data_IF_963622183736
#
_entry.id   IF_963622183736
#
_cell.length_a   1.000
_cell.length_b   1.000
_cell.length_c   1.000
_cell.angle_alpha   90.00
_cell.angle_beta   90.00
_cell.angle_gamma   90.00
#
_symmetry.space_group_name_H-M   'P 1'
#
loop_
_entity.id
_entity.type
_entity.pdbx_description
1 polymer ?
#
# COMPACT_ATOMS: atom_id res chain seq x y z
N UNK A 1 -36.04 44.91 53.85
CA UNK A 1 -35.28 44.19 52.92
C UNK A 1 -34.31 44.45 52.14
N UNK A 2 -33.26 43.24 53.18
CA UNK A 2 -31.67 43.87 52.47
C UNK A 2 -31.39 41.97 52.58
N UNK A 3 -30.74 41.87 51.50
CA UNK A 3 -30.08 40.18 50.90
C UNK A 3 -29.25 39.67 51.41
N UNK A 4 -29.06 38.32 52.54
CA UNK A 4 -28.26 38.24 53.15
C UNK A 4 -27.85 37.22 51.45
N UNK A 5 -27.05 37.91 50.93
CA UNK A 5 -26.43 37.07 50.14
C UNK A 5 -25.11 36.71 51.01
N UNK A 6 -24.54 36.01 51.30
CA UNK A 6 -22.86 35.17 51.24
C UNK A 6 -22.75 33.84 51.67
N UNK A 7 -21.60 33.73 50.88
CA UNK A 7 -21.09 32.31 50.45
C UNK A 7 -21.15 30.92 50.57
N UNK A 8 -21.55 30.21 49.64
CA UNK A 8 -21.88 29.19 50.40
C UNK A 8 -20.79 28.40 50.81
N UNK A 9 -21.08 27.31 52.39
CA UNK A 9 -19.73 26.83 52.86
C UNK A 9 -18.69 25.83 51.86
N UNK A 10 -17.31 26.15 52.34
CA UNK A 10 -16.22 25.79 51.65
C UNK A 10 -16.70 23.95 51.74
N UNK A 11 -16.40 23.51 49.64
CA UNK A 11 -16.83 22.57 49.99
C UNK A 11 -15.80 21.18 50.58
N UNK A 12 -16.93 20.37 51.05
CA UNK A 12 -16.00 19.13 51.70
C UNK A 12 -14.95 18.37 51.09
N UNK A 13 -14.08 17.93 51.33
CA UNK A 13 -12.85 17.28 50.99
C UNK A 13 -13.89 16.45 49.74
N UNK A 14 -14.75 15.54 50.25
CA UNK A 14 -15.89 14.21 49.28
C UNK A 14 -16.15 15.43 48.44
N UNK A 15 -16.81 16.36 48.44
CA UNK A 15 -17.46 17.14 47.30
C UNK A 15 -16.52 17.24 46.40
N UNK A 16 -15.57 18.09 46.64
CA UNK A 16 -14.48 17.92 45.81
C UNK A 16 -13.82 17.40 45.18
N UNK A 17 -13.81 15.75 46.03
CA UNK A 17 -12.91 14.40 45.21
C UNK A 17 -14.30 13.87 44.12
N UNK A 18 -15.99 14.27 44.30
CA UNK A 18 -16.49 13.77 43.53
C UNK A 18 -17.09 14.89 42.38
N UNK A 19 -16.34 16.11 42.52
CA UNK A 19 -16.47 16.75 41.62
C UNK A 19 -15.37 16.36 40.17
N UNK A 20 -14.00 15.93 41.25
CA UNK A 20 -12.30 15.39 40.21
C UNK A 20 -12.94 14.10 39.84
N UNK A 21 -13.88 13.63 39.84
CA UNK A 21 -14.42 11.99 39.91
C UNK A 21 -13.83 11.96 37.98
N UNK A 22 -13.33 10.75 37.81
CA UNK A 22 -13.45 10.62 35.98
C UNK A 22 -15.20 10.00 36.12
N UNK A 23 -15.76 9.81 34.90
CA UNK A 23 -16.82 9.05 34.36
C UNK A 23 -16.76 8.13 34.16
N UNK A 24 -17.60 7.09 34.49
CA UNK A 24 -17.97 5.47 34.32
C UNK A 24 -17.58 4.96 32.80
N UNK A 25 -18.02 5.77 32.11
CA UNK A 25 -17.59 5.67 30.88
C UNK A 25 -16.23 5.74 30.45
N UNK A 26 -15.10 6.59 30.90
CA UNK A 26 -13.58 6.81 30.96
C UNK A 26 -13.00 5.94 31.90
N UNK A 27 -13.52 5.26 32.83
CA UNK A 27 -12.88 4.44 33.78
C UNK A 27 -13.15 3.22 32.82
N UNK A 28 -14.51 2.88 32.50
CA UNK A 28 -14.05 1.51 31.42
C UNK A 28 -13.47 1.46 30.38
N UNK A 29 -13.04 2.38 29.62
CA UNK A 29 -12.49 2.66 28.14
C UNK A 29 -11.01 2.02 28.34
N UNK A 30 -10.76 3.17 29.95
CA UNK A 30 -9.10 2.64 30.34
C UNK A 30 -9.39 1.16 31.09
N UNK A 31 -9.95 0.51 31.01
CA UNK A 31 -9.97 -0.97 31.54
C UNK A 31 -9.75 -0.79 32.91
N UNK A 32 -10.14 -0.02 34.06
CA UNK A 32 -10.60 0.09 35.16
C UNK A 32 -11.69 -1.05 35.78
N UNK A 33 -12.43 -0.39 35.10
CA UNK A 33 -14.13 -1.24 35.69
C UNK A 33 -14.29 -2.05 34.48
N UNK A 34 -14.83 -3.15 34.68
CA UNK A 34 -16.19 -3.77 34.12
C UNK A 34 -16.94 -3.08 32.59
N UNK A 35 -17.40 -3.02 31.60
CA UNK A 35 -18.16 -2.67 30.59
C UNK A 35 -19.09 -2.40 30.84
N UNK A 36 -19.82 -1.19 30.77
CA UNK A 36 -21.17 -0.67 31.30
C UNK A 36 -21.91 -1.39 31.00
N UNK A 37 -22.16 -1.88 29.52
CA UNK A 37 -23.24 -2.69 28.48
C UNK A 37 -23.60 -4.15 29.13
N UNK A 38 -22.97 -4.91 30.19
CA UNK A 38 -23.26 -5.98 30.58
C UNK A 38 -22.90 -6.13 31.96
N UNK A 39 -24.49 -6.95 32.56
CA UNK A 39 -24.39 -7.20 33.69
C UNK A 39 -23.23 -7.41 34.40
N UNK A 40 -22.65 -7.04 35.18
CA UNK A 40 -21.75 -7.06 36.54
C UNK A 40 -21.61 -8.54 37.29
N UNK A 41 -22.42 -9.18 37.26
CA UNK A 41 -22.19 -10.83 38.03
C UNK A 41 -21.77 -11.66 37.50
N UNK A 42 -21.44 -11.03 35.84
CA UNK A 42 -21.08 -12.07 34.79
C UNK A 42 -19.86 -12.11 34.35
N UNK A 43 -19.51 -11.17 34.71
CA UNK A 43 -18.13 -10.33 34.06
C UNK A 43 -16.66 -11.37 33.51
N UNK A 44 -16.32 -12.17 34.97
CA UNK A 44 -15.50 -13.28 35.03
C UNK A 44 -15.65 -14.05 33.42
N UNK A 45 -17.11 -14.72 33.86
CA UNK A 45 -17.63 -15.91 32.70
C UNK A 45 -17.46 -15.30 31.28
N UNK A 46 -18.11 -13.91 31.04
CA UNK A 46 -18.06 -13.31 30.25
C UNK A 46 -16.17 -13.09 29.50
N UNK A 47 -15.53 -13.19 30.50
CA UNK A 47 -14.00 -12.88 30.29
C UNK A 47 -12.94 -14.08 29.90
N UNK A 48 -13.23 -14.87 30.51
CA UNK A 48 -13.08 -16.34 30.80
C UNK A 48 -13.25 -16.88 29.17
N UNK A 49 -14.70 -16.77 28.88
CA UNK A 49 -15.26 -17.51 27.38
C UNK A 49 -14.51 -16.54 26.24
N UNK A 50 -14.46 -15.45 26.15
CA UNK A 50 -13.63 -14.58 25.19
C UNK A 50 -12.34 -14.72 25.45
N UNK A 51 -11.37 -15.16 26.35
CA UNK A 51 -10.12 -15.83 26.48
C UNK A 51 -10.32 -17.18 26.02
N UNK A 52 -11.18 -18.09 26.13
CA UNK A 52 -11.15 -19.23 25.63
C UNK A 52 -11.44 -18.96 23.67
N UNK A 53 -12.25 -18.76 23.41
CA UNK A 53 -12.25 -18.31 22.10
C UNK A 53 -11.65 -17.82 21.48
N UNK A 54 -10.27 -16.34 21.78
CA UNK A 54 -9.30 -15.98 21.13
C UNK A 54 -8.34 -16.94 21.14
N UNK A 55 -8.24 -17.64 21.94
CA UNK A 55 -6.93 -19.12 22.30
C UNK A 55 -7.46 -19.45 21.50
N UNK A 56 -9.12 -20.55 20.90
CA UNK A 56 -9.23 -21.54 19.95
C UNK A 56 -8.71 -20.71 18.39
N UNK A 57 -9.12 -19.50 18.81
CA UNK A 57 -9.05 -19.19 17.16
C UNK A 57 -7.13 -19.19 16.79
N UNK A 58 -6.67 -18.71 18.25
CA UNK A 58 -4.98 -18.41 18.16
C UNK A 58 -4.45 -19.79 17.63
N UNK A 59 -5.23 -20.93 18.13
CA UNK A 59 -4.50 -22.24 17.86
C UNK A 59 -4.87 -22.73 16.37
N UNK A 60 -5.62 -22.08 15.97
CA UNK A 60 -5.91 -22.27 14.92
C UNK A 60 -4.82 -21.98 13.97
N UNK A 61 -5.03 -20.30 13.79
CA UNK A 61 -4.15 -19.71 13.27
C UNK A 61 -2.71 -20.12 13.27
N UNK A 62 -2.39 -20.43 14.11
CA UNK A 62 -0.56 -21.05 14.51
C UNK A 62 -0.67 -22.17 13.68
N UNK A 63 -1.40 -23.50 13.28
CA UNK A 63 -1.70 -24.28 12.71
C UNK A 63 -1.40 -24.09 11.63
N UNK A 64 -2.48 -23.04 10.88
CA UNK A 64 -2.37 -22.72 9.86
C UNK A 64 -1.42 -22.10 9.41
N UNK A 65 -0.56 -21.46 10.00
CA UNK A 65 0.63 -20.64 9.68
C UNK A 65 1.71 -20.66 8.55
N UNK A 66 1.56 -19.67 7.38
CA UNK A 66 2.28 -19.66 5.87
C UNK A 66 3.61 -19.74 6.23
N UNK A 67 4.60 -20.05 5.84
CA UNK A 67 5.69 -20.03 5.80
C UNK A 67 6.59 -19.08 4.93
N UNK A 68 7.34 -18.40 5.38
CA UNK A 68 8.02 -17.39 4.88
C UNK A 68 8.37 -17.49 3.75
N UNK A 69 8.60 -18.77 3.07
CA UNK A 69 8.91 -18.75 1.13
C UNK A 69 7.73 -18.51 0.88
N UNK A 70 6.34 -19.01 1.72
CA UNK A 70 4.77 -19.00 0.49
C UNK A 70 4.70 -17.55 0.81
N UNK A 71 4.78 -16.77 1.76
CA UNK A 71 4.50 -15.07 1.53
C UNK A 71 5.44 -14.26 0.39
N UNK A 72 6.99 -14.75 0.53
CA UNK A 72 7.74 -14.36 -0.69
C UNK A 72 7.27 -14.53 -2.03
N UNK A 73 6.74 -15.97 -2.19
CA UNK A 73 5.88 -16.34 -3.38
C UNK A 73 4.72 -15.37 -3.88
N UNK A 74 3.73 -14.95 -3.10
CA UNK A 74 2.59 -14.12 -3.24
C UNK A 74 3.29 -12.76 -2.82
N UNK A 75 3.85 -12.39 -2.79
CA UNK A 75 4.78 -10.86 -2.90
C UNK A 75 4.31 -10.07 -1.66
N UNK A 76 3.70 -10.80 -0.45
CA UNK A 76 3.47 -10.19 0.73
C UNK A 76 5.08 -9.92 0.67
N UNK A 77 5.81 -10.26 1.62
CA UNK A 77 7.12 -10.75 1.62
C UNK A 77 8.15 -10.37 0.25
N UNK A 78 8.78 -9.45 0.52
CA UNK A 78 10.24 -9.12 -0.37
C UNK A 78 10.78 -10.45 -0.21
N UNK A 79 11.85 -11.30 -1.18
CA UNK A 79 12.92 -11.83 -1.43
C UNK A 79 13.90 -11.53 -0.04
N UNK A 80 14.26 -12.22 0.68
CA UNK A 80 15.05 -12.18 1.76
C UNK A 80 16.85 -11.13 1.10
N UNK A 81 17.20 -10.34 0.99
CA UNK A 81 18.26 -9.57 0.84
C UNK A 81 18.73 -8.28 2.16
N UNK A 82 18.52 -9.72 3.23
CA UNK A 82 19.36 -8.94 4.74
C UNK A 82 18.81 -8.58 5.18
N UNK A 83 18.46 -8.52 6.31
CA UNK A 83 17.77 -7.33 7.74
C UNK A 83 18.12 -6.27 7.88
N UNK A 84 17.53 -5.27 7.21
CA UNK A 84 17.98 -3.99 6.53
C UNK A 84 17.01 -3.21 6.61
N UNK A 85 16.81 -2.22 7.81
CA UNK A 85 15.48 -1.38 7.82
C UNK A 85 16.06 -0.53 6.61
N UNK A 86 16.35 -0.29 5.66
CA UNK A 86 16.50 0.46 4.62
C UNK A 86 16.24 -0.37 3.46
N UNK A 87 15.14 -1.30 3.57
CA UNK A 87 14.38 -2.36 2.30
C UNK A 87 13.95 -1.31 1.43
N UNK A 88 12.99 -0.59 2.45
CA UNK A 88 12.01 0.26 0.85
C UNK A 88 12.84 0.98 -0.09
N UNK A 89 14.51 1.21 0.68
CA UNK A 89 14.94 2.48 -0.01
C UNK A 89 15.61 1.42 -1.41
N UNK A 90 16.01 0.24 -0.89
CA UNK A 90 16.60 -0.86 -2.04
C UNK A 90 15.98 -0.59 -3.18
N UNK A 91 14.61 -1.53 -2.35
CA UNK A 91 13.33 -1.71 -3.43
C UNK A 91 13.25 -0.61 -4.36
N UNK A 92 12.92 0.61 -3.74
CA UNK A 92 12.87 1.87 -4.79
C UNK A 92 13.92 2.29 -6.06
N UNK A 93 15.46 1.78 -5.80
CA UNK A 93 16.19 1.99 -6.40
C UNK A 93 16.32 0.96 -7.20
N UNK A 94 16.23 -0.32 -6.89
CA UNK A 94 15.76 -1.37 -7.70
C UNK A 94 15.10 -1.49 -8.98
N UNK A 95 13.27 -1.10 -8.61
CA UNK A 95 12.72 -0.33 -9.57
C UNK A 95 13.31 0.58 -10.35
N UNK A 96 13.40 1.72 -9.85
CA UNK A 96 14.34 3.05 -10.39
C UNK A 96 15.22 2.32 -11.75
N UNK A 97 16.39 1.50 -11.26
CA UNK A 97 17.58 1.38 -12.22
C UNK A 97 16.61 0.05 -13.40
N UNK A 98 16.11 -0.65 -12.81
CA UNK A 98 15.12 -1.34 -13.91
C UNK A 98 14.20 -0.45 -14.62
N UNK A 99 13.68 0.82 -14.53
CA UNK A 99 12.41 1.44 -15.31
C UNK A 99 13.81 2.33 -16.45
N UNK A 100 14.77 2.84 -15.90
CA UNK A 100 15.44 3.26 -16.83
C UNK A 100 16.26 2.41 -17.95
N UNK A 101 16.53 1.40 -17.59
CA UNK A 101 17.31 0.44 -18.49
C UNK A 101 16.26 -0.22 -19.63
N UNK A 102 14.60 -0.33 -18.92
CA UNK A 102 13.67 -0.37 -19.85
C UNK A 102 13.25 0.59 -20.93
N UNK A 103 13.57 1.97 -20.35
CA UNK A 103 13.59 2.87 -21.19
C UNK A 103 14.66 3.00 -22.45
N UNK A 104 16.19 2.75 -21.69
CA UNK A 104 16.33 2.75 -22.80
C UNK A 104 16.64 1.60 -24.32
N UNK A 105 15.90 0.17 -23.49
CA UNK A 105 15.57 -0.52 -24.53
C UNK A 105 14.64 0.01 -25.46
N UNK A 106 13.34 0.14 -24.89
CA UNK A 106 12.44 0.52 -25.57
C UNK A 106 12.51 1.62 -26.77
N UNK A 107 13.21 2.61 -26.04
CA UNK A 107 13.65 4.08 -26.88
C UNK A 107 14.22 3.82 -28.68
N UNK A 108 15.56 2.15 -28.27
CA UNK A 108 15.72 1.48 -29.28
C UNK A 108 15.04 0.07 -29.87
N UNK A 109 13.49 0.32 -29.37
CA UNK A 109 12.16 -0.77 -30.62
C UNK A 109 12.15 -0.51 -31.73
N UNK A 110 12.78 -1.86 -32.49
CA UNK A 110 12.74 -2.01 -33.93
C UNK A 110 11.30 -1.55 -34.59
N UNK A 111 11.47 -0.84 -35.40
CA UNK A 111 9.90 -0.31 -36.64
C UNK A 111 9.12 -1.91 -36.85
N UNK A 112 8.31 -1.76 -37.15
CA UNK A 112 6.94 -2.68 -37.86
C UNK A 112 7.99 -3.37 -38.79
N UNK A 113 8.53 -2.56 -39.73
CA UNK A 113 9.04 -3.02 -41.23
C UNK A 113 10.12 -3.60 -40.68
N UNK A 114 10.88 -2.93 -40.24
CA UNK A 114 12.48 -3.87 -39.53
C UNK A 114 12.02 -5.57 -39.23
N UNK A 115 10.73 -5.61 -38.57
CA UNK A 115 10.76 -7.03 -38.37
C UNK A 115 10.02 -7.98 -39.60
N UNK A 116 9.50 -7.02 -40.51
CA UNK A 116 9.15 -8.24 -41.53
C UNK A 116 10.43 -7.88 -42.25
N UNK A 117 11.30 -7.19 -42.75
CA UNK A 117 12.68 -7.64 -42.72
C UNK A 117 13.43 -8.53 -42.48
N UNK A 118 13.77 -8.77 -41.06
CA UNK A 118 13.95 -9.89 -40.27
C UNK A 118 12.92 -11.11 -40.36
N UNK A 119 12.01 -11.50 -41.47
CA UNK A 119 11.47 -12.16 -41.51
C UNK A 119 10.73 -12.68 -40.03
N UNK A 120 10.72 -11.94 -38.80
CA UNK A 120 9.54 -12.37 -37.71
C UNK A 120 8.30 -11.90 -37.78
N UNK A 121 7.98 -11.22 -38.70
CA UNK A 121 6.36 -10.64 -39.36
C UNK A 121 6.34 -11.66 -40.52
N UNK A 122 5.32 -12.81 -40.69
CA UNK A 122 5.26 -13.32 -41.79
C UNK A 122 4.10 -12.22 -42.47
N UNK A 123 5.02 -11.73 -44.04
CA UNK A 123 3.86 -10.59 -44.80
C UNK A 123 4.06 -11.56 -46.19
N UNK A 124 2.70 -11.45 -47.02
CA UNK A 124 3.17 -12.13 -48.91
C UNK A 124 4.38 -11.38 -49.06
N UNK A 125 4.77 -12.44 -50.09
CA UNK A 125 5.74 -11.58 -50.69
C UNK A 125 5.56 -9.97 -51.86
N UNK A 126 4.38 -10.22 -52.23
CA UNK A 126 4.06 -9.48 -53.08
C UNK A 126 3.96 -7.54 -52.36
N UNK A 127 3.44 -7.89 -51.21
CA UNK A 127 3.15 -6.80 -50.19
C UNK A 127 4.83 -6.50 -49.35
N UNK A 128 5.32 -7.35 -49.03
CA UNK A 128 6.36 -7.26 -48.56
C UNK A 128 7.76 -6.53 -49.54
N UNK A 129 7.93 -6.28 -50.59
CA UNK A 129 8.63 -5.92 -51.30
C UNK A 129 7.89 -4.36 -51.62
N UNK A 130 6.48 -4.50 -51.76
CA UNK A 130 5.86 -2.67 -51.99
C UNK A 130 6.31 -2.03 -50.57
N UNK A 131 6.13 -2.59 -49.95
CA UNK A 131 6.51 -1.87 -48.35
C UNK A 131 7.38 -1.22 -48.18
N UNK A 132 8.37 -2.46 -48.49
CA UNK A 132 10.39 -1.92 -48.27
C UNK A 132 10.68 -0.73 -49.30
N UNK A 133 9.93 -0.84 -50.63
CA UNK A 133 10.76 -0.39 -51.96
C UNK A 133 10.02 1.14 -51.72
N UNK A 134 8.54 1.85 -50.90
CA UNK A 134 7.88 2.87 -50.77
C UNK A 134 8.98 4.59 -50.39
N UNK A 135 9.61 3.67 -48.82
CA UNK A 135 10.41 4.22 -48.11
C UNK A 135 11.96 5.44 -48.93
N UNK A 136 12.48 4.75 -49.48
CA UNK A 136 13.72 5.02 -50.51
C UNK A 136 13.45 6.32 -51.52
N UNK A 137 12.45 6.51 -51.54
CA UNK A 137 11.61 7.77 -52.57
C UNK A 137 11.74 8.63 -52.26
N UNK A 138 11.07 8.95 -50.44
CA UNK A 138 10.61 10.15 -50.00
C UNK A 138 12.05 11.02 -49.30
N UNK A 139 13.56 10.17 -49.02
CA UNK A 139 14.70 10.97 -48.89
C UNK A 139 14.92 12.04 -49.94
N UNK A 140 14.78 11.34 -51.41
CA UNK A 140 15.56 12.40 -52.27
C UNK A 140 14.99 13.66 -53.00
N UNK A 141 13.17 13.90 -52.14
CA UNK A 141 12.66 15.24 -52.54
C UNK A 141 13.11 16.12 -51.92
N UNK A 142 13.96 16.53 -50.72
CA UNK A 142 14.34 17.49 -50.22
C UNK A 142 15.64 18.01 -50.38
N UNK A 143 16.30 17.53 -51.28
CA UNK A 143 17.24 17.95 -51.83
C UNK A 143 17.60 19.00 -53.16
N UNK A 144 16.73 19.14 -53.99
CA UNK A 144 16.44 19.45 -54.70
C UNK A 144 15.43 21.47 -54.71
N UNK A 145 14.72 21.24 -53.57
CA UNK A 145 14.02 22.45 -53.49
C UNK A 145 14.78 23.89 -52.89
N UNK A 146 15.98 23.74 -52.50
CA UNK A 146 16.90 24.42 -51.29
C UNK A 146 17.79 25.56 -52.43
N UNK A 147 18.44 24.67 -53.90
CA UNK A 147 18.96 25.55 -54.72
C UNK A 147 18.34 26.00 -56.12
N UNK A 148 16.88 26.42 -55.69
CA UNK A 148 16.28 26.81 -56.62
C UNK A 148 15.82 28.36 -56.39
N UNK A 149 16.50 28.68 -55.32
CA UNK A 149 15.92 30.29 -54.59
C UNK A 149 16.88 31.30 -54.21
N UNK A 150 18.37 30.70 -54.97
CA UNK A 150 19.36 32.19 -55.30
C UNK A 150 18.88 32.94 -56.91
#
# INVERSE_FOLDING_TARGET
MMSHYLFPPPPTVLQLRLQQRRTREQLADQGIMPPLKSPAAFHEQRKSLERSKTGDYLKHKIRSRPEKSELVNMRILQEPAAESPAHDSQTKLKRARLADNLNERIALRPGPLELVEKNIIPVHSTVKEAAMKGIGKRKRRNYMELNSRR
#
